data_IF_782994200176
#
_entry.id   IF_782994200176
#
_cell.length_a   1.000
_cell.length_b   1.000
_cell.length_c   1.000
_cell.angle_alpha   90.00
_cell.angle_beta   90.00
_cell.angle_gamma   90.00
#
_symmetry.space_group_name_H-M   'P 1'
#
loop_
_entity.id
_entity.type
_entity.pdbx_description
1 polymer ?
#
# COMPACT_ATOMS: atom_id res chain seq x y z
N UNK A 1 56.19 15.52 -29.20
CA UNK A 1 55.17 15.91 -28.47
C UNK A 1 53.69 15.75 -29.14
N UNK A 2 53.39 15.74 -30.37
CA UNK A 2 52.39 15.16 -30.95
C UNK A 2 51.73 12.81 -30.34
N UNK A 3 53.20 12.30 -30.39
CA UNK A 3 52.95 10.96 -30.10
C UNK A 3 52.66 10.59 -28.96
N UNK A 4 53.01 11.57 -28.00
CA UNK A 4 53.08 11.15 -26.14
C UNK A 4 51.55 11.92 -25.93
N UNK A 5 50.88 12.89 -26.29
CA UNK A 5 49.44 13.08 -26.34
C UNK A 5 48.32 12.00 -26.70
N UNK A 6 48.87 11.06 -27.65
CA UNK A 6 47.89 10.04 -28.52
C UNK A 6 47.99 8.82 -27.56
N UNK A 7 49.34 8.66 -26.97
CA UNK A 7 49.87 7.87 -25.80
C UNK A 7 48.49 7.69 -24.35
N UNK A 8 48.72 9.29 -24.18
CA UNK A 8 47.99 9.52 -23.08
C UNK A 8 46.61 9.77 -23.19
N UNK A 9 46.23 9.95 -24.49
CA UNK A 9 44.40 9.69 -24.76
C UNK A 9 44.04 8.40 -24.55
N UNK A 10 45.03 7.46 -25.15
CA UNK A 10 44.49 6.02 -25.28
C UNK A 10 44.69 5.73 -23.90
N UNK A 11 45.81 5.94 -22.86
CA UNK A 11 45.72 5.40 -21.62
C UNK A 11 44.15 6.02 -20.38
N UNK A 12 43.73 7.36 -21.33
CA UNK A 12 42.42 7.75 -20.55
C UNK A 12 41.14 6.98 -20.93
N UNK A 13 40.98 6.39 -22.17
CA UNK A 13 39.99 5.72 -22.61
C UNK A 13 39.84 4.37 -22.22
N UNK A 14 41.02 3.66 -21.59
CA UNK A 14 40.75 2.56 -21.05
C UNK A 14 40.80 2.48 -19.83
N UNK A 15 40.71 3.24 -19.15
CA UNK A 15 40.54 3.75 -17.66
C UNK A 15 39.01 4.09 -17.52
N UNK A 16 38.00 4.67 -18.71
CA UNK A 16 36.45 4.81 -18.48
C UNK A 16 35.92 3.62 -18.97
N UNK A 17 34.69 3.19 -17.77
CA UNK A 17 34.04 1.92 -17.54
C UNK A 17 34.04 0.85 -17.77
N UNK A 18 35.06 0.18 -16.68
CA UNK A 18 35.20 -1.28 -15.99
C UNK A 18 34.25 -0.49 -14.95
N UNK A 19 33.21 -0.29 -14.98
CA UNK A 19 32.29 0.07 -12.99
C UNK A 19 32.14 -1.16 -12.78
N UNK A 20 33.08 -2.16 -11.48
CA UNK A 20 32.67 -3.50 -11.42
C UNK A 20 31.36 -3.18 -10.90
N UNK A 21 30.74 -3.63 -11.56
CA UNK A 21 29.04 -4.11 -11.41
C UNK A 21 29.76 -5.57 -9.99
N UNK A 22 29.44 -4.68 -8.82
CA UNK A 22 29.81 -5.57 -7.35
C UNK A 22 28.66 -6.08 -7.81
N UNK A 23 28.35 -7.84 -8.30
CA UNK A 23 27.33 -8.24 -8.25
C UNK A 23 26.96 -8.51 -7.00
N UNK A 24 26.24 -7.94 -5.90
CA UNK A 24 25.63 -8.17 -5.07
C UNK A 24 25.30 -9.10 -4.95
N UNK A 25 25.98 -10.40 -4.06
CA UNK A 25 25.49 -11.86 -4.29
C UNK A 25 23.77 -11.85 -3.73
N UNK A 26 22.79 -11.74 -4.56
CA UNK A 26 21.75 -11.98 -4.49
C UNK A 26 21.46 -13.06 -3.28
N UNK A 27 20.93 -12.80 -1.80
CA UNK A 27 21.09 -13.93 -1.04
C UNK A 27 20.27 -14.79 -1.71
N UNK A 28 20.29 -16.06 -1.81
CA UNK A 28 20.42 -17.22 -3.05
C UNK A 28 18.96 -17.89 -1.85
N UNK A 29 18.41 -17.04 -1.03
CA UNK A 29 17.17 -17.93 -0.12
C UNK A 29 16.34 -16.63 -0.42
N UNK A 30 15.65 -15.94 -2.01
CA UNK A 30 14.61 -15.01 -2.19
C UNK A 30 13.28 -16.32 -1.62
N UNK A 31 13.24 -16.60 -0.64
CA UNK A 31 12.10 -17.60 -0.22
C UNK A 31 10.89 -16.57 -0.41
N UNK A 32 9.81 -17.45 -1.08
CA UNK A 32 8.55 -16.28 -1.42
C UNK A 32 8.28 -15.71 -0.11
N UNK A 33 8.85 -14.88 0.44
CA UNK A 33 8.90 -14.28 1.35
C UNK A 33 7.17 -13.72 2.04
N UNK A 34 6.49 -14.19 3.02
CA UNK A 34 5.02 -13.43 3.13
C UNK A 34 5.41 -12.41 4.19
N UNK A 35 5.00 -11.05 3.32
CA UNK A 35 5.38 -9.90 4.33
C UNK A 35 4.87 -9.77 4.94
N UNK A 36 4.92 -9.76 6.24
CA UNK A 36 3.44 -8.96 7.44
C UNK A 36 4.61 -7.71 8.56
N UNK A 37 3.81 -6.59 8.31
CA UNK A 37 3.80 -5.33 9.03
C UNK A 37 2.88 -5.10 9.88
N UNK A 38 3.04 -4.09 10.89
CA UNK A 38 1.98 -4.06 11.68
C UNK A 38 2.43 -2.40 12.32
N UNK A 39 1.31 -1.77 12.74
CA UNK A 39 1.27 0.31 13.08
C UNK A 39 0.23 -0.01 13.96
N UNK A 40 0.73 0.98 15.19
CA UNK A 40 -0.14 1.48 15.49
C UNK A 40 -0.42 2.60 15.43
N UNK A 41 -2.20 3.24 15.77
CA UNK A 41 -2.70 4.19 15.65
C UNK A 41 -3.54 5.06 16.56
N UNK A 42 -3.29 6.04 17.36
CA UNK A 42 -4.47 6.70 18.28
C UNK A 42 -5.15 7.65 17.57
N UNK A 43 -6.31 7.62 17.43
CA UNK A 43 -7.66 8.54 16.92
C UNK A 43 -7.54 9.39 18.11
N UNK A 44 -7.80 10.63 17.80
CA UNK A 44 -8.26 11.61 19.01
C UNK A 44 -9.41 12.33 18.02
N UNK A 45 -10.66 11.80 18.44
CA UNK A 45 -11.88 12.26 17.72
C UNK A 45 -13.06 13.17 18.65
N UNK A 46 -13.37 14.61 18.25
CA UNK A 46 -13.97 15.37 18.63
C UNK A 46 -15.16 15.03 18.49
N UNK A 47 -16.15 15.48 19.56
CA UNK A 47 -17.64 15.37 19.08
C UNK A 47 -18.01 16.05 17.51
N UNK A 48 -17.48 16.65 16.91
CA UNK A 48 -17.56 17.55 15.71
C UNK A 48 -17.37 16.40 14.50
N UNK A 49 -16.48 15.96 14.62
CA UNK A 49 -15.71 14.62 13.91
C UNK A 49 -16.64 12.90 13.54
N UNK A 50 -16.92 13.28 15.24
CA UNK A 50 -18.38 11.77 15.12
C UNK A 50 -19.57 12.52 14.17
N UNK A 51 -19.78 13.42 14.19
CA UNK A 51 -21.02 13.67 13.97
C UNK A 51 -20.95 13.53 12.31
N UNK A 52 -19.85 13.64 11.72
CA UNK A 52 -19.62 13.70 10.15
C UNK A 52 -20.28 12.14 9.80
N UNK A 53 -20.36 11.36 10.29
CA UNK A 53 -20.31 9.70 10.05
C UNK A 53 -21.86 9.64 10.58
N UNK A 54 -22.51 8.79 9.32
CA UNK A 54 -23.79 7.97 9.47
C UNK A 54 -24.04 7.08 10.45
N UNK A 55 -22.93 6.18 10.57
CA UNK A 55 -22.38 5.08 11.43
C UNK A 55 -21.12 5.32 11.91
N UNK A 56 -21.36 5.64 13.19
CA UNK A 56 -19.84 6.53 14.11
C UNK A 56 -19.31 4.92 14.21
N UNK A 57 -19.60 4.05 14.75
CA UNK A 57 -18.29 2.99 14.66
C UNK A 57 -18.31 2.28 13.65
N UNK A 58 -18.60 2.42 12.62
CA UNK A 58 -18.21 2.01 10.95
C UNK A 58 -17.52 3.26 10.64
N UNK A 59 -17.39 4.68 10.81
CA UNK A 59 -17.12 5.64 10.88
C UNK A 59 -15.70 5.57 11.57
N UNK A 60 -15.72 5.52 13.18
CA UNK A 60 -14.34 5.11 13.76
C UNK A 60 -13.07 3.87 13.06
N UNK A 61 -13.78 2.68 13.08
CA UNK A 61 -12.49 1.66 12.32
C UNK A 61 -12.20 1.85 11.12
N UNK A 62 -13.05 2.77 9.92
CA UNK A 62 -12.57 3.03 8.46
C UNK A 62 -11.30 3.78 8.65
N UNK A 63 -11.77 5.21 9.73
CA UNK A 63 -10.85 6.17 10.05
C UNK A 63 -9.16 5.46 10.39
N UNK A 64 -9.47 4.71 11.85
CA UNK A 64 -8.49 3.81 12.21
C UNK A 64 -7.83 2.62 11.15
N UNK A 65 -8.48 2.25 10.24
CA UNK A 65 -7.91 1.37 8.83
C UNK A 65 -7.00 2.29 8.24
N UNK A 66 -7.64 3.53 7.38
CA UNK A 66 -6.75 4.21 6.73
C UNK A 66 -5.54 4.72 7.43
N UNK A 67 -5.84 5.19 8.86
CA UNK A 67 -4.44 5.79 9.00
C UNK A 67 -3.55 4.71 9.38
N UNK A 68 -3.87 3.53 9.93
CA UNK A 68 -2.87 2.41 10.09
C UNK A 68 -2.13 1.89 9.05
N UNK A 69 -2.71 1.53 7.97
CA UNK A 69 -2.96 1.35 6.55
C UNK A 69 -1.35 1.91 5.63
N UNK A 70 -1.89 3.67 5.89
CA UNK A 70 -0.74 4.08 5.35
C UNK A 70 0.31 4.17 5.92
N UNK A 71 0.48 4.17 7.54
CA UNK A 71 1.89 3.94 8.19
C UNK A 71 2.06 2.09 7.98
N UNK A 72 1.59 1.27 7.75
CA UNK A 72 2.13 -0.06 7.32
C UNK A 72 2.63 -0.09 6.04
N UNK A 73 1.82 0.78 5.25
CA UNK A 73 2.45 0.99 3.68
C UNK A 73 3.65 1.96 3.65
N UNK A 74 3.87 2.58 4.33
CA UNK A 74 5.29 3.38 4.42
C UNK A 74 6.42 3.13 4.68
N UNK A 75 6.22 1.78 5.98
CA UNK A 75 6.94 1.19 6.53
C UNK A 75 7.19 -0.33 5.33
N UNK A 76 6.57 -0.72 4.56
CA UNK A 76 6.54 -1.44 3.17
C UNK A 76 7.70 -0.79 2.68
N UNK A 77 7.11 0.50 2.32
CA UNK A 77 7.55 1.25 1.13
C UNK A 77 9.21 1.50 1.22
N UNK A 78 9.42 1.92 2.70
CA UNK A 78 10.64 2.41 3.13
C UNK A 78 12.11 1.42 3.02
N UNK A 79 11.52 0.04 2.42
CA UNK A 79 12.24 -0.80 2.60
C UNK A 79 12.61 -1.83 1.13
N UNK A 80 12.04 -0.55 -0.03
CA UNK A 80 12.66 -0.96 -1.13
C UNK A 80 12.02 -2.77 -1.52
N UNK A 81 11.16 -3.12 -1.02
CA UNK A 81 10.99 -4.43 -1.13
C UNK A 81 10.99 -4.95 -2.59
N UNK A 82 11.65 -6.16 -2.88
CA UNK A 82 11.32 -6.67 -4.62
C UNK A 82 10.95 -8.45 -3.73
N UNK A 83 10.17 -8.25 -4.92
CA UNK A 83 9.11 -9.76 -4.66
C UNK A 83 9.59 -10.44 -6.09
N UNK A 84 9.63 -11.61 -6.06
CA UNK A 84 9.42 -12.78 -7.11
C UNK A 84 8.00 -13.49 -7.24
N UNK A 85 6.95 -13.18 -8.01
CA UNK A 85 6.10 -13.89 -7.98
C UNK A 85 6.41 -15.34 -8.36
N UNK A 86 5.44 -16.21 -7.41
CA UNK A 86 5.63 -17.79 -7.70
C UNK A 86 4.15 -18.51 -7.61
N UNK A 87 4.12 -19.47 -7.81
CA UNK A 87 2.82 -20.06 -7.66
C UNK A 87 2.67 -21.43 -6.46
N UNK A 88 1.85 -20.97 -5.81
CA UNK A 88 2.07 -22.44 -4.15
C UNK A 88 2.57 -21.40 -2.96
N UNK A 89 2.43 -20.25 -2.98
CA UNK A 89 3.14 -19.84 -1.87
C UNK A 89 2.24 -20.26 -0.72
N UNK A 90 3.03 -20.45 0.46
CA UNK A 90 2.55 -20.66 1.75
C UNK A 90 1.14 -19.37 2.05
N UNK A 91 -0.02 -20.24 2.13
CA UNK A 91 -1.14 -19.02 2.89
C UNK A 91 -0.94 -18.19 3.62
N UNK A 92 -1.33 -17.09 3.79
CA UNK A 92 -1.57 -15.87 4.28
C UNK A 92 -1.89 -16.02 5.65
N UNK A 93 -2.18 -17.50 6.04
CA UNK A 93 -3.35 -17.48 7.14
C UNK A 93 -4.62 -16.72 7.09
N UNK A 94 -6.24 -17.60 7.31
CA UNK A 94 -7.04 -16.83 6.79
C UNK A 94 -7.74 -16.66 6.03
N UNK A 95 -8.43 -16.59 5.20
CA UNK A 95 -9.14 -16.41 3.99
C UNK A 95 -8.41 -15.58 3.35
N UNK A 96 -9.09 -15.59 2.03
CA UNK A 96 -7.97 -14.80 0.49
C UNK A 96 -8.08 -12.96 0.66
N UNK A 97 -7.26 -12.25 0.91
CA UNK A 97 -7.77 -10.70 1.14
C UNK A 97 -8.86 -10.59 2.50
N UNK A 98 -8.69 -10.89 3.45
CA UNK A 98 -9.35 -11.26 4.39
C UNK A 98 -9.60 -10.11 5.34
N UNK A 99 -10.51 -9.21 5.78
CA UNK A 99 -10.57 -8.20 6.67
C UNK A 99 -11.19 -8.33 8.12
N UNK A 100 -10.03 -8.53 9.07
CA UNK A 100 -11.64 -8.38 9.91
C UNK A 100 -10.98 -6.94 10.90
N UNK A 101 -12.29 -7.09 11.67
CA UNK A 101 -11.89 -6.00 12.46
C UNK A 101 -12.52 -6.90 14.29
N UNK A 102 -11.42 -6.67 15.13
CA UNK A 102 -11.38 -7.33 16.50
C UNK A 102 -11.23 -6.09 17.87
N UNK A 103 -11.49 -6.26 19.01
CA UNK A 103 -11.54 -5.97 20.05
C UNK A 103 -13.24 -4.65 20.53
N UNK A 104 -12.51 -3.54 21.65
CA UNK A 104 -14.10 -2.96 21.71
C UNK A 104 -14.07 -1.63 21.69
N UNK A 105 -14.80 -0.36 21.07
CA UNK A 105 -14.77 0.91 20.92
C UNK A 105 -14.70 1.31 22.59
N UNK A 106 -14.29 2.28 22.76
CA UNK A 106 -13.76 2.90 24.09
C UNK A 106 -15.27 4.01 24.02
N UNK A 107 -16.11 4.23 24.69
CA UNK A 107 -17.53 5.16 24.94
C UNK A 107 -16.56 6.03 26.22
N UNK A 108 -15.62 6.04 26.54
CA UNK A 108 -14.87 7.48 27.08
C UNK A 108 -14.13 8.34 26.50
N UNK A 109 -14.41 9.64 26.93
CA UNK A 109 -14.33 11.12 26.48
C UNK A 109 -13.03 11.82 27.50
N UNK A 110 -12.41 12.31 26.82
CA UNK A 110 -10.88 12.80 27.77
C UNK A 110 -11.66 13.78 28.73
N UNK A 111 -11.52 14.07 30.14
CA UNK A 111 -12.53 14.64 30.65
C UNK A 111 -12.18 16.03 30.23
N UNK A 112 -10.87 16.77 29.48
CA UNK A 112 -10.69 18.17 29.69
C UNK A 112 -10.97 18.73 27.67
N UNK A 113 -10.87 17.55 27.01
CA UNK A 113 -11.22 17.95 25.82
C UNK A 113 -12.46 17.58 24.93
N UNK A 114 -12.78 16.63 25.82
CA UNK A 114 -14.30 15.77 25.46
C UNK A 114 -14.11 14.83 24.08
N UNK A 115 -12.91 14.69 23.52
CA UNK A 115 -12.51 13.89 22.78
C UNK A 115 -12.86 12.34 23.23
N UNK A 116 -12.91 11.23 22.17
CA UNK A 116 -13.27 9.82 22.31
C UNK A 116 -11.45 9.63 21.73
N UNK A 117 -10.87 9.30 22.73
CA UNK A 117 -9.31 8.80 22.05
C UNK A 117 -8.78 7.19 22.63
N UNK A 118 -8.70 6.67 21.43
CA UNK A 118 -8.18 5.28 21.44
C UNK A 118 -7.49 4.47 20.45
N UNK A 119 -6.71 4.07 20.69
CA UNK A 119 -5.80 3.54 19.96
C UNK A 119 -5.78 2.17 19.34
N UNK A 120 -5.27 1.75 18.12
CA UNK A 120 -5.90 0.59 17.36
C UNK A 120 -4.57 -0.06 17.09
N UNK A 121 -4.30 -1.38 16.27
CA UNK A 121 -3.01 -2.09 15.73
C UNK A 121 -3.75 -2.23 14.73
N UNK A 122 -3.33 -1.74 13.72
CA UNK A 122 -3.38 -2.52 12.31
C UNK A 122 -2.06 -3.73 11.83
N UNK A 123 -2.44 -4.57 11.40
CA UNK A 123 -1.65 -5.65 11.10
C UNK A 123 -2.31 -5.29 9.30
N UNK A 124 -0.95 -5.65 7.92
CA UNK A 124 -1.01 -6.04 7.15
C UNK A 124 -0.51 -7.04 6.36
N UNK A 125 -0.50 -8.25 5.51
CA UNK A 125 0.13 -9.23 5.17
C UNK A 125 -0.06 -9.38 3.86
N UNK A 126 0.44 -9.97 3.34
CA UNK A 126 0.81 -10.26 1.76
C UNK A 126 1.72 -11.27 1.34
N UNK A 127 1.16 -11.63 0.17
CA UNK A 127 2.97 -12.53 -0.62
C UNK A 127 2.61 -12.30 -2.29
N UNK A 128 3.78 -12.94 -3.22
CA UNK A 128 4.10 -12.74 -4.36
C UNK A 128 3.46 -14.40 -4.83
N UNK A 129 2.41 -14.29 -3.88
CA UNK A 129 1.54 -15.55 -5.04
C UNK A 129 0.80 -15.22 -6.54
N UNK A 130 0.92 -15.77 -7.39
CA UNK A 130 0.11 -16.15 -8.57
C UNK A 130 -1.36 -15.92 -7.86
N UNK A 131 -1.59 -16.62 -7.49
CA UNK A 131 -3.47 -16.79 -7.57
C UNK A 131 -3.71 -15.73 -6.43
N UNK A 132 -3.07 -14.75 -5.65
CA UNK A 132 -3.46 -13.81 -5.59
C UNK A 132 -3.42 -12.36 -5.86
N UNK A 133 -2.75 -12.41 -6.83
CA UNK A 133 -2.33 -11.70 -8.04
C UNK A 133 -3.38 -11.31 -8.86
N UNK A 134 -2.99 -9.99 -9.59
CA UNK A 134 -3.24 -9.18 -10.58
C UNK A 134 -2.69 -8.25 -11.17
N UNK A 135 -3.56 -7.17 -11.91
CA UNK A 135 -3.32 -6.18 -12.78
C UNK A 135 -3.99 -5.13 -13.14
N UNK A 136 -3.43 -4.12 -12.88
CA UNK A 136 -4.09 -2.83 -13.23
C UNK A 136 -4.26 -3.01 -15.37
N UNK A 137 -5.48 -2.61 -15.36
CA UNK A 137 -5.66 -2.84 -16.76
C UNK A 137 -5.64 -1.03 -17.34
N UNK A 138 -6.35 -0.40 -16.22
CA UNK A 138 -6.38 1.27 -16.60
C UNK A 138 -6.65 1.74 -15.61
N UNK A 139 -6.39 3.11 -16.15
CA UNK A 139 -6.56 4.28 -14.73
C UNK A 139 -7.57 5.23 -15.30
N UNK A 140 -8.06 5.91 -14.46
CA UNK A 140 -9.35 6.99 -14.47
C UNK A 140 -9.07 7.72 -15.96
N UNK A 141 -10.31 7.90 -16.76
CA UNK A 141 -10.05 8.56 -17.63
C UNK A 141 -8.87 10.18 -18.03
N UNK A 142 -8.08 9.86 -19.24
CA UNK A 142 -6.95 10.63 -19.52
C UNK A 142 -5.83 10.58 -18.89
N UNK A 143 -5.30 10.07 -18.15
CA UNK A 143 -4.12 9.60 -16.94
C UNK A 143 -3.43 8.39 -17.53
N UNK A 144 -2.70 8.58 -17.55
CA UNK A 144 -1.27 7.76 -18.10
C UNK A 144 -0.40 7.12 -16.61
N UNK A 145 -0.68 8.15 -15.92
CA UNK A 145 -0.11 7.92 -14.36
C UNK A 145 -1.04 8.40 -13.36
N UNK A 146 -1.19 7.80 -11.93
CA UNK A 146 -2.38 7.81 -10.91
C UNK A 146 -0.92 7.79 -9.70
N UNK A 147 -1.57 8.79 -8.37
CA UNK A 147 -1.36 8.99 -7.14
C UNK A 147 -1.79 8.56 -6.12
N UNK A 148 -1.75 8.76 -5.29
CA UNK A 148 -2.77 8.69 -3.77
C UNK A 148 -4.00 9.08 -4.28
N UNK A 149 -4.84 8.89 -4.01
CA UNK A 149 -6.15 9.00 -4.04
C UNK A 149 -7.24 8.87 -5.02
N UNK A 150 -6.25 8.59 -6.26
CA UNK A 150 -6.46 8.37 -7.59
C UNK A 150 -7.12 6.74 -7.48
N UNK A 151 -8.27 6.42 -8.82
CA UNK A 151 -9.38 5.23 -9.24
C UNK A 151 -8.39 5.05 -10.15
N UNK A 152 -7.86 3.42 -9.56
CA UNK A 152 -7.54 2.46 -10.84
C UNK A 152 -8.18 1.04 -11.18
N UNK A 153 -8.29 0.88 -12.46
CA UNK A 153 -9.29 -0.24 -12.37
C UNK A 153 -8.34 -1.33 -13.37
N UNK A 154 -8.88 -2.88 -12.26
CA UNK A 154 -7.47 -3.94 -12.29
C UNK A 154 -8.55 -5.19 -12.50
N UNK A 155 -7.68 -6.43 -12.42
CA UNK A 155 -8.42 -7.82 -12.22
C UNK A 155 -7.72 -8.13 -11.79
N UNK A 156 -8.32 -9.01 -11.31
CA UNK A 156 -7.97 -10.07 -10.08
C UNK A 156 -7.49 -11.51 -10.74
N UNK A 157 -6.88 -12.70 -10.48
CA UNK A 157 -6.61 -13.43 -12.00
C UNK A 157 -7.82 -14.63 -11.35
N UNK A 158 -7.34 -15.10 -9.63
CA UNK A 158 -7.83 -16.47 -9.29
C UNK A 158 -8.77 -15.77 -7.82
N UNK A 159 -8.31 -15.48 -7.08
CA UNK A 159 -8.49 -14.82 -5.70
C UNK A 159 -9.31 -13.67 -5.96
N UNK A 160 -10.49 -13.18 -5.14
CA UNK A 160 -11.41 -12.16 -4.78
C UNK A 160 -11.37 -11.87 -3.60
N UNK A 161 -11.47 -10.83 -2.84
CA UNK A 161 -11.60 -10.91 -1.67
C UNK A 161 -12.69 -11.38 -1.08
N UNK A 162 -12.70 -12.07 0.18
CA UNK A 162 -14.11 -12.85 0.83
C UNK A 162 -15.08 -12.11 1.64
N UNK A 163 -14.17 -10.81 2.22
CA UNK A 163 -14.79 -9.65 2.65
C UNK A 163 -14.53 -8.34 2.27
N UNK A 164 -15.53 -6.97 2.21
CA UNK A 164 -15.16 -5.69 1.59
C UNK A 164 -15.06 -4.87 3.17
N UNK A 165 -14.21 -4.28 3.10
CA UNK A 165 -13.45 -4.04 1.69
C UNK A 165 -11.89 -4.93 1.39
N UNK A 166 -11.43 -5.40 0.26
CA UNK A 166 -10.87 -5.66 0.33
C UNK A 166 -9.22 -4.51 0.35
N UNK A 167 -8.12 -5.16 0.25
CA UNK A 167 -6.91 -4.41 -0.22
C UNK A 167 -5.70 -5.47 -0.76
N UNK A 168 -4.82 -4.32 -1.47
CA UNK A 168 -3.64 -5.18 -2.57
C UNK A 168 -2.51 -3.92 -2.17
N UNK A 169 -1.21 -4.55 -2.18
CA UNK A 169 -0.02 -3.99 -2.46
C UNK A 169 -0.23 -3.86 -4.46
N UNK A 170 0.85 -2.56 -4.84
CA UNK A 170 0.59 -2.39 -5.69
C UNK A 170 2.18 -2.44 -6.13
N UNK A 171 2.95 -3.50 -7.44
CA UNK A 171 4.10 -3.44 -7.93
C UNK A 171 4.42 -3.36 -9.20
N UNK A 172 4.94 -2.19 -8.99
CA UNK A 172 5.92 -2.10 -10.65
C UNK A 172 7.26 -3.30 -11.23
N UNK A 173 7.13 -3.76 -12.29
CA UNK A 173 8.62 -4.57 -12.92
C UNK A 173 9.89 -3.81 -12.84
N UNK A 174 10.84 -4.20 -11.85
CA UNK A 174 11.94 -4.42 -11.83
C UNK A 174 12.57 -4.02 -12.98
N UNK A 175 12.61 -3.08 -13.56
CA UNK A 175 13.53 -3.23 -15.10
C UNK A 175 14.84 -3.40 -14.86
N UNK A 176 15.63 -2.96 -14.44
CA UNK A 176 16.96 -3.62 -13.49
C UNK A 176 17.57 -4.95 -13.15
N UNK A 177 16.39 -5.27 -12.65
CA UNK A 177 16.95 -7.03 -12.32
C UNK A 177 16.16 -7.97 -13.09
N UNK A 178 14.99 -7.29 -13.85
CA UNK A 178 14.42 -7.82 -14.81
C UNK A 178 13.11 -7.98 -14.83
N UNK A 179 12.50 -9.14 -15.73
CA UNK A 179 10.91 -9.14 -15.61
C UNK A 179 10.00 -9.67 -14.12
N UNK A 180 11.14 -11.13 -13.81
CA UNK A 180 10.66 -11.45 -13.14
C UNK A 180 10.30 -10.77 -11.62
N UNK A 181 11.07 -10.16 -11.76
CA UNK A 181 11.00 -9.32 -9.82
C UNK A 181 10.25 -7.82 -9.83
N UNK A 182 9.59 -7.70 -9.13
CA UNK A 182 7.90 -6.98 -8.85
C UNK A 182 8.81 -5.83 -7.80
N UNK A 183 9.01 -4.44 -7.76
CA UNK A 183 9.17 -3.45 -7.22
C UNK A 183 7.82 -3.40 -6.39
N UNK A 184 7.54 -3.23 -4.89
CA UNK A 184 6.65 -2.65 -4.67
C UNK A 184 6.84 -1.34 -4.31
N UNK A 185 5.45 -0.70 -4.69
CA UNK A 185 5.57 0.61 -4.85
C UNK A 185 4.00 1.44 -4.13
N UNK A 186 3.45 0.62 -3.90
CA UNK A 186 2.14 1.24 -3.52
C UNK A 186 1.36 0.23 -3.12
N UNK A 187 -0.22 0.70 -2.28
CA UNK A 187 -1.17 0.16 -1.87
C UNK A 187 -2.64 0.97 -2.19
N UNK A 188 -3.38 -0.06 -2.38
CA UNK A 188 -4.90 0.28 -2.97
C UNK A 188 -5.98 -0.61 -2.11
N UNK A 189 -7.08 0.27 -1.49
CA UNK A 189 -8.13 -0.33 -1.07
C UNK A 189 -9.01 -0.88 -2.58
N UNK A 190 -9.51 -2.06 -2.49
CA UNK A 190 -10.72 -2.82 -3.57
C UNK A 190 -12.21 -1.53 -3.25
N UNK A 191 -12.39 -1.16 -4.02
CA UNK A 191 -14.05 -0.50 -3.60
C UNK A 191 -14.99 -1.26 -4.47
N UNK A 192 -14.73 -2.08 -5.17
CA UNK A 192 -15.97 -2.80 -6.21
C UNK A 192 -14.93 -3.76 -6.83
N UNK A 193 -15.79 -5.33 -6.55
CA UNK A 193 -15.64 -6.29 -7.03
C UNK A 193 -16.83 -6.50 -8.06
N UNK A 194 -17.09 -6.83 -9.41
CA UNK A 194 -17.69 -6.51 -10.62
C UNK A 194 -18.08 -8.22 -10.42
N UNK A 195 -18.96 -8.58 -10.67
CA UNK A 195 -19.50 -10.29 -10.91
C UNK A 195 -19.29 -10.94 -12.58
N UNK A 196 -18.76 -12.47 -11.89
CA UNK A 196 -18.54 -12.66 -13.10
C UNK A 196 -17.17 -12.92 -13.82
N UNK A 197 -16.50 -13.34 -14.13
CA UNK A 197 -14.88 -13.67 -15.34
C UNK A 197 -14.77 -12.98 -16.59
N UNK A 198 -13.68 -11.79 -16.70
CA UNK A 198 -13.66 -11.40 -17.90
C UNK A 198 -12.34 -11.58 -18.51
N UNK A 199 -12.50 -12.05 -20.15
CA UNK A 199 -11.12 -12.37 -20.31
C UNK A 199 -10.65 -11.41 -21.39
N UNK A 200 -9.56 -10.95 -21.50
CA UNK A 200 -8.57 -9.78 -21.64
C UNK A 200 -7.62 -10.12 -23.12
N UNK A 201 -7.85 -9.41 -24.24
CA UNK A 201 -7.52 -10.11 -25.46
C UNK A 201 -6.21 -10.70 -25.45
N UNK A 202 -5.42 -10.81 -26.46
CA UNK A 202 -4.27 -11.60 -26.52
C UNK A 202 -3.17 -10.58 -26.36
N UNK A 203 -3.61 -9.46 -26.63
CA UNK A 203 -2.40 -8.17 -27.08
C UNK A 203 -2.22 -7.45 -25.58
N UNK A 204 -3.18 -7.86 -24.27
CA UNK A 204 -3.29 -7.26 -22.91
C UNK A 204 -2.81 -8.25 -22.38
N UNK A 205 -2.21 -9.62 -22.74
CA UNK A 205 -1.73 -10.61 -21.90
C UNK A 205 -2.74 -11.79 -22.05
N UNK A 206 -3.85 -12.16 -22.24
CA UNK A 206 -4.55 -13.11 -22.43
C UNK A 206 -5.04 -13.53 -21.28
N UNK A 207 -4.94 -12.87 -19.93
CA UNK A 207 -5.69 -13.41 -18.93
C UNK A 207 -6.93 -13.19 -18.28
N UNK A 208 -7.53 -13.90 -17.79
CA UNK A 208 -9.10 -14.36 -17.52
C UNK A 208 -8.89 -14.35 -15.80
N UNK A 209 -9.67 -13.33 -15.52
CA UNK A 209 -10.13 -13.09 -14.01
C UNK A 209 -11.30 -11.88 -13.94
N UNK A 210 -11.31 -11.51 -12.58
CA UNK A 210 -12.50 -10.53 -12.26
C UNK A 210 -12.13 -9.20 -12.08
N UNK A 211 -12.75 -8.31 -13.10
CA UNK A 211 -13.01 -7.33 -12.71
C UNK A 211 -13.37 -6.47 -11.22
N UNK A 212 -12.43 -5.18 -10.92
CA UNK A 212 -12.30 -4.28 -9.72
C UNK A 212 -11.93 -3.08 -10.06
N UNK A 213 -12.43 -2.24 -9.15
CA UNK A 213 -12.00 -0.85 -8.59
C UNK A 213 -11.14 -0.29 -7.36
N UNK A 214 -9.78 0.25 -7.66
CA UNK A 214 -9.33 0.02 -6.45
C UNK A 214 -8.75 2.11 -6.60
N UNK A 215 -9.02 2.00 -5.18
CA UNK A 215 -8.89 3.95 -4.94
C UNK A 215 -7.25 3.71 -4.24
N UNK A 216 -6.20 4.05 -4.93
CA UNK A 216 -4.85 4.20 -4.33
C UNK A 216 -4.58 4.95 -2.84
N UNK A 217 -4.16 3.86 -1.50
CA UNK A 217 -4.01 4.87 -1.06
C UNK A 217 -2.89 5.54 -0.48
N UNK A 218 -1.54 4.76 -1.13
CA UNK A 218 -0.97 5.74 -1.16
C UNK A 218 0.04 5.04 -1.86
N UNK A 219 1.43 5.78 -2.79
CA UNK A 219 2.68 5.28 -3.54
C UNK A 219 3.84 6.28 -3.10
N UNK A 220 4.89 5.65 -3.58
CA UNK A 220 6.00 6.35 -3.51
C UNK A 220 6.80 6.78 -5.18
N UNK A 221 6.12 6.16 -5.62
CA UNK A 221 5.87 6.18 -7.81
C UNK A 221 4.63 6.11 -8.33
N UNK A 222 5.04 6.51 -9.61
CA UNK A 222 3.83 6.81 -10.39
C UNK A 222 3.63 5.35 -10.86
N UNK A 223 2.10 4.91 -10.61
CA UNK A 223 1.02 3.84 -11.01
C UNK A 223 0.95 3.85 -12.07
N UNK A 224 0.94 2.76 -13.08
CA UNK A 224 1.05 2.75 -14.64
C UNK A 224 0.12 1.38 -14.90
N UNK A 225 -0.56 1.53 -15.61
CA UNK A 225 -1.54 0.38 -16.98
C UNK A 225 -0.52 -0.88 -16.72
N UNK A 226 -0.72 -2.69 -16.84
CA UNK A 226 0.49 -3.17 -16.39
C UNK A 226 1.09 -3.66 -15.30
N UNK A 227 1.25 -2.66 -14.20
CA UNK A 227 1.39 -2.76 -12.39
C UNK A 227 0.88 -4.02 -12.26
N UNK A 228 1.68 -4.99 -11.09
CA UNK A 228 0.87 -6.15 -10.21
C UNK A 228 0.11 -5.56 -9.26
N UNK A 229 -0.87 -6.73 -9.12
CA UNK A 229 -1.39 -6.31 -7.67
C UNK A 229 -1.18 -7.65 -6.82
N UNK A 230 -1.17 -7.73 -5.82
CA UNK A 230 -1.16 -9.00 -4.91
C UNK A 230 -2.35 -8.24 -3.78
N UNK A 231 -3.23 -9.39 -3.38
CA UNK A 231 -4.23 -9.54 -2.41
C UNK A 231 -3.48 -9.26 -0.74
N UNK A 232 -3.97 -8.84 0.01
CA UNK A 232 -3.55 -8.56 1.39
C UNK A 232 -4.44 -8.55 2.34
N UNK A 233 -4.50 -9.53 3.50
CA UNK A 233 -4.97 -9.75 4.89
C UNK A 233 -4.90 -8.47 5.60
N UNK A 234 -5.88 -8.31 6.40
CA UNK A 234 -5.62 -6.94 7.17
C UNK A 234 -6.60 -6.83 8.58
N UNK A 235 -6.16 -7.25 9.15
CA UNK A 235 -6.35 -6.86 10.41
C UNK A 235 -6.39 -5.91 11.62
N UNK A 236 -7.63 -5.55 11.68
CA UNK A 236 -7.83 -3.95 12.44
C UNK A 236 -8.50 -4.20 13.98
N UNK A 237 -7.37 -3.95 15.20
CA UNK A 237 -7.29 -4.09 16.72
C UNK A 237 -7.89 -3.13 17.54
N UNK A 238 -8.69 -3.23 17.59
CA UNK A 238 -8.77 -1.48 19.45
C UNK A 238 -8.37 -2.36 20.67
N UNK A 239 -7.02 -1.45 20.88
CA UNK A 239 -6.32 -1.61 21.83
C UNK A 239 -7.48 -1.13 23.06
N UNK A 240 -6.79 -2.15 24.72
CA UNK A 240 -7.76 -1.69 25.46
C UNK A 240 -7.29 -0.08 26.30
N UNK A 241 -7.97 1.06 27.03
CA UNK A 241 -7.93 1.78 27.40
C UNK A 241 -6.40 1.94 28.07
N UNK A 242 -5.16 2.61 27.93
CA UNK A 242 -4.02 2.71 28.47
C UNK A 242 -3.04 1.67 28.78
N UNK A 243 -3.43 0.48 27.13
CA UNK A 243 -2.23 -0.37 27.32
C UNK A 243 -1.28 0.45 26.69
N UNK A 244 -0.11 0.30 27.30
CA UNK A 244 1.46 0.90 26.76
C UNK A 244 1.43 -0.32 25.61
N UNK A 245 1.69 -0.15 24.51
CA UNK A 245 2.48 -0.55 23.43
C UNK A 245 3.84 -0.65 23.92
N UNK A 246 4.55 -2.35 24.42
CA UNK A 246 5.64 -2.17 24.55
C UNK A 246 6.49 -1.99 24.13
N UNK A 247 8.23 -1.32 24.77
CA UNK A 247 9.32 -0.32 24.61
C UNK A 247 9.64 -1.67 23.41
N UNK A 248 9.47 -0.82 22.13
CA UNK A 248 10.18 -1.40 20.96
C UNK A 248 8.99 -1.38 19.82
N UNK A 249 7.88 -0.87 20.14
CA UNK A 249 6.31 -0.98 19.44
C UNK A 249 6.72 0.51 18.14
N UNK A 250 6.15 0.63 17.36
CA UNK A 250 6.27 1.34 16.10
C UNK A 250 5.68 2.93 16.49
N UNK A 251 6.57 3.91 16.09
CA UNK A 251 5.61 5.50 16.15
C UNK A 251 4.20 5.54 16.30
N UNK A 252 4.12 5.61 17.16
CA UNK A 252 2.29 6.05 16.87
C UNK A 252 2.31 7.39 16.54
N UNK A 253 1.25 7.84 16.08
CA UNK A 253 1.34 9.08 15.42
C UNK A 253 -0.67 9.41 15.66
N UNK A 254 -0.73 10.11 16.24
CA UNK A 254 -1.79 10.92 16.55
C UNK A 254 -2.58 11.50 15.10
N UNK A 255 -3.48 10.64 14.68
CA UNK A 255 -4.11 10.99 13.18
C UNK A 255 -5.47 11.92 14.42
N UNK A 256 -5.18 13.15 14.03
CA UNK A 256 -6.51 14.37 13.79
C UNK A 256 -6.72 14.66 12.54
N UNK A 257 -8.23 13.89 12.38
CA UNK A 257 -8.72 14.51 11.20
C UNK A 257 -8.88 15.40 10.03
N UNK A 258 -9.08 15.78 9.39
CA UNK A 258 -8.50 16.94 8.45
C UNK A 258 -9.33 18.05 8.99
N UNK A 259 -8.76 19.35 9.02
CA UNK A 259 -9.13 20.23 9.77
C UNK A 259 -9.89 21.00 8.45
N UNK A 260 -11.62 20.79 8.52
CA UNK A 260 -11.95 21.27 7.46
C UNK A 260 -11.76 23.17 7.68
N UNK A 261 -10.84 23.59 6.75
CA UNK A 261 -10.47 24.66 6.21
C UNK A 261 -11.97 25.77 6.06
N UNK A 262 -12.40 26.31 6.87
CA UNK A 262 -13.20 27.41 7.58
C UNK A 262 -12.91 28.29 6.61
N UNK A 263 -12.47 28.43 5.25
CA UNK A 263 -12.46 29.90 4.78
C UNK A 263 -13.30 31.03 4.96
N UNK A 264 -11.90 31.64 5.87
CA UNK A 264 -12.11 33.30 6.56
C UNK A 264 -12.89 34.12 5.15
N UNK A 265 -13.85 34.48 4.75
CA UNK A 265 -14.10 35.30 4.22
C UNK A 265 -13.24 36.54 4.62
N UNK A 266 -13.07 37.56 3.05
CA UNK A 266 -12.45 38.82 3.96
C UNK A 266 -13.34 39.66 4.50
N UNK A 267 -13.09 40.26 5.73
CA UNK A 267 -14.13 41.61 5.76
C UNK A 267 -14.16 42.40 5.09
N UNK A 268 -15.03 42.71 4.35
CA UNK A 268 -15.34 43.83 3.75
C UNK A 268 -15.31 44.79 4.21
N UNK A 269 -14.37 46.05 4.69
CA UNK A 269 -14.26 46.95 5.48
C UNK A 269 -15.20 48.25 4.39
N UNK A 270 -16.24 48.88 4.60
CA UNK A 270 -16.90 49.84 4.45
C UNK A 270 -16.12 51.26 4.51
#
# INVERSE_FOLDING_TARGET
>A
MRALLVLLSAVFLLSACAKEVQLVSTPSDIDSTVVEEQASVELRLSKADLLRFTDVEEGIWKEARTAGLIKVCNKILNKDLIIIPVAGVPSLGGGFGEYTESGVLTTETDPETGDIIQSFMVSAKFSGDLALGGQILTLEEDRFIAGSSDVAYAMLYQAVPDTMPGHVVIAEEAKELGKSFLRVIGMAEIKQVKQGTVALPKEQGGATGTLCTLEILVSNREIESGDRIFLMNVDVAALEPGSTLAEGEPETVVVLPPSSDKVQEPSETK
#
